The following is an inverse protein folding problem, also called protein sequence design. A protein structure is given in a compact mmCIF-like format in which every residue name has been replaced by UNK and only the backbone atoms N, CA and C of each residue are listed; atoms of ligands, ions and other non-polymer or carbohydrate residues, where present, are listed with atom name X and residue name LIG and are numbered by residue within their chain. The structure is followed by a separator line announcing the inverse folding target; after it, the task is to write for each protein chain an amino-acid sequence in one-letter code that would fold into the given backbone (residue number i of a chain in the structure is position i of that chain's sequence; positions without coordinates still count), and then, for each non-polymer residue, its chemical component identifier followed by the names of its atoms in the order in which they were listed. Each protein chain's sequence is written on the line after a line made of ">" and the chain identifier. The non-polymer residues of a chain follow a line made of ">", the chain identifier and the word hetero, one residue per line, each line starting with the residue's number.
data_IF_140151960194
#
_entry.id   IF_140151960194
#
_cell.length_a   1.000
_cell.length_b   1.000
_cell.length_c   1.000
_cell.angle_alpha   90.00
_cell.angle_beta   90.00
_cell.angle_gamma   90.00
#
_symmetry.space_group_name_H-M   'P 1'
#
loop_
_entity.id
_entity.type
_entity.pdbx_description
1 polymer ?
#
# COMPACT_ATOMS: atom_id res chain seq x y z
N UNK A 1 -21.73 -35.72 17.84
CA UNK A 1 -22.75 -34.99 17.88
C UNK A 1 -22.25 -34.33 16.23
N UNK A 2 -23.21 -34.88 15.40
CA UNK A 2 -23.18 -33.88 14.17
C UNK A 2 -24.17 -33.07 13.49
N UNK A 3 -24.05 -31.82 13.04
CA UNK A 3 -25.17 -30.75 13.16
C UNK A 3 -25.34 -30.84 11.56
N UNK A 4 -26.83 -31.43 11.74
CA UNK A 4 -27.68 -31.90 10.20
C UNK A 4 -27.75 -30.57 9.81
N UNK A 5 -27.91 -30.31 8.02
CA UNK A 5 -28.00 -29.18 7.65
C UNK A 5 -29.86 -29.38 7.44
N UNK A 6 -30.30 -28.65 7.70
CA UNK A 6 -31.94 -28.42 7.18
C UNK A 6 -32.37 -27.68 6.09
N UNK A 7 -32.88 -28.18 5.37
CA UNK A 7 -33.26 -27.60 3.94
C UNK A 7 -34.01 -26.45 4.24
N UNK A 8 -33.87 -25.90 2.69
CA UNK A 8 -34.58 -24.98 1.81
C UNK A 8 -36.24 -25.21 2.14
N UNK A 9 -37.16 -23.98 2.54
CA UNK A 9 -38.68 -23.48 2.29
C UNK A 9 -38.48 -22.41 2.50
N UNK A 10 -39.64 -21.61 1.47
CA UNK A 10 -40.45 -20.37 1.54
C UNK A 10 -39.81 -19.61 0.49
N UNK A 11 -40.51 -19.92 -0.95
CA UNK A 11 -41.03 -18.62 -1.15
C UNK A 11 -42.15 -18.70 -1.45
N UNK A 12 -42.96 -17.79 -0.99
CA UNK A 12 -44.19 -17.09 -0.83
C UNK A 12 -44.62 -16.15 -0.70
N UNK A 13 -45.44 -15.59 -1.27
CA UNK A 13 -46.31 -13.85 -1.02
C UNK A 13 -45.85 -12.85 -1.97
N UNK A 14 -46.12 -12.08 -3.03
CA UNK A 14 -46.29 -11.03 -3.05
C UNK A 14 -47.41 -10.53 -3.20
N UNK A 15 -47.89 -9.72 -2.44
CA UNK A 15 -48.81 -8.82 -2.01
C UNK A 15 -48.85 -7.77 -1.68
N UNK A 16 -48.78 -6.45 -1.75
CA UNK A 16 -49.06 -5.13 -1.32
C UNK A 16 -47.99 -4.16 -1.59
N UNK A 17 -48.42 -3.37 -1.93
CA UNK A 17 -47.71 -1.75 -2.48
C UNK A 17 -46.55 -1.86 -1.15
N UNK A 18 -45.46 -1.90 -0.83
CA UNK A 18 -44.58 -1.66 -0.30
C UNK A 18 -43.18 -2.36 0.24
N UNK A 19 -42.30 -1.26 0.31
CA UNK A 19 -40.99 -1.68 0.42
C UNK A 19 -40.58 -3.63 0.11
N UNK A 20 -39.65 -3.28 -1.16
CA UNK A 20 -39.29 -4.71 -0.81
C UNK A 20 -37.80 -4.59 0.07
N UNK A 21 -38.10 -5.54 1.25
CA UNK A 21 -36.81 -5.29 1.61
C UNK A 21 -36.00 -6.64 0.85
N UNK A 22 -34.98 -5.89 0.11
CA UNK A 22 -34.08 -6.63 -0.39
C UNK A 22 -32.92 -7.22 1.05
N UNK A 23 -32.85 -8.07 1.33
CA UNK A 23 -32.18 -8.25 2.75
C UNK A 23 -30.53 -8.33 2.53
N UNK A 24 -29.67 -6.66 2.54
CA UNK A 24 -28.53 -6.92 2.15
C UNK A 24 -28.15 -7.81 3.06
N UNK A 25 -27.36 -9.00 2.81
CA UNK A 25 -26.41 -9.75 3.62
C UNK A 25 -25.37 -8.66 3.51
N UNK A 26 -25.23 -8.43 4.87
CA UNK A 26 -24.00 -7.55 5.47
C UNK A 26 -22.64 -8.22 5.44
N UNK A 27 -22.16 -7.97 4.39
CA UNK A 27 -20.71 -8.62 4.39
C UNK A 27 -19.89 -7.93 5.46
N UNK A 28 -20.09 -8.08 6.64
CA UNK A 28 -19.32 -8.00 8.04
C UNK A 28 -18.04 -7.85 7.49
N UNK A 29 -17.10 -6.77 7.24
CA UNK A 29 -15.59 -6.02 6.73
C UNK A 29 -15.97 -4.79 7.61
N UNK A 30 -15.34 -4.81 9.34
CA UNK A 30 -15.16 -4.40 10.63
C UNK A 30 -14.34 -3.27 9.79
N UNK A 31 -14.53 -1.74 9.99
CA UNK A 31 -13.96 -0.46 9.99
C UNK A 31 -15.15 0.60 9.65
N UNK A 32 -14.95 1.66 11.00
CA UNK A 32 -15.78 2.71 10.71
C UNK A 32 -15.73 3.64 9.78
N UNK A 33 -16.50 3.93 8.91
CA UNK A 33 -15.97 5.12 7.73
C UNK A 33 -17.76 5.89 8.07
N UNK A 34 -17.80 7.14 8.78
CA UNK A 34 -18.85 8.14 8.70
C UNK A 34 -19.88 8.35 8.00
N UNK A 35 -21.00 8.13 8.04
CA UNK A 35 -22.03 8.48 6.80
C UNK A 35 -21.62 10.15 5.63
N UNK A 36 -21.24 10.07 4.63
CA UNK A 36 -21.38 11.09 3.93
C UNK A 36 -22.90 10.78 3.03
N UNK A 37 -23.65 11.19 3.08
CA UNK A 37 -24.91 10.85 2.38
C UNK A 37 -24.69 11.89 0.91
N UNK A 38 -24.31 11.09 -0.22
CA UNK A 38 -24.99 11.41 -1.16
C UNK A 38 -26.00 11.06 -2.27
N UNK A 39 -26.92 12.06 -2.43
CA UNK A 39 -27.95 11.96 -2.43
C UNK A 39 -27.68 11.61 -4.29
N UNK A 40 -28.19 9.83 -4.65
CA UNK A 40 -27.68 9.27 -5.94
C UNK A 40 -29.22 9.18 -5.94
N UNK A 41 -29.70 9.84 -7.68
CA UNK A 41 -30.73 9.54 -8.00
C UNK A 41 -30.48 8.20 -8.82
N UNK A 42 -31.51 7.33 -8.67
CA UNK A 42 -31.43 5.36 -9.66
C UNK A 42 -32.46 6.06 -10.63
N UNK A 43 -31.78 5.69 -11.76
CA UNK A 43 -32.19 6.09 -13.15
C UNK A 43 -31.22 5.21 -14.36
N UNK A 44 -31.03 3.96 -14.73
CA UNK A 44 -30.88 3.45 -15.41
C UNK A 44 -30.80 1.75 -15.57
N UNK A 45 -31.58 1.12 -16.04
CA UNK A 45 -31.53 -0.34 -15.60
C UNK A 45 -30.30 -1.02 -17.33
N UNK A 46 -28.81 -0.94 -17.08
CA UNK A 46 -28.04 -1.43 -18.14
C UNK A 46 -26.67 -1.21 -18.03
N UNK A 47 -25.90 -2.48 -17.59
CA UNK A 47 -24.57 -2.24 -17.64
C UNK A 47 -23.83 -0.72 -17.46
N UNK A 48 -23.49 -0.69 -15.35
CA UNK A 48 -22.65 0.04 -15.74
C UNK A 48 -21.78 -1.09 -14.12
N UNK A 49 -21.22 -1.53 -15.02
CA UNK A 49 -20.39 -2.70 -13.78
C UNK A 49 -19.16 -0.92 -13.79
N UNK A 50 -19.17 -0.14 -12.85
CA UNK A 50 -18.30 0.82 -12.00
C UNK A 50 -17.47 0.19 -11.63
N UNK A 51 -16.01 -0.13 -12.35
CA UNK A 51 -14.88 -0.40 -12.31
C UNK A 51 -14.32 -0.78 -10.78
N UNK A 52 -14.29 -1.23 -10.35
CA UNK A 52 -13.26 -1.30 -8.88
C UNK A 52 -11.86 -0.46 -9.09
N UNK A 53 -12.61 1.11 -8.89
CA UNK A 53 -11.15 1.78 -8.74
C UNK A 53 -10.38 0.80 -7.89
N UNK A 54 -9.36 0.20 -7.69
CA UNK A 54 -8.09 -0.67 -6.94
C UNK A 54 -7.21 0.58 -5.99
N UNK A 55 -7.94 2.03 -5.09
CA UNK A 55 -6.63 2.47 -5.03
C UNK A 55 -5.22 1.39 -4.69
N UNK A 56 -4.60 1.34 -5.63
CA UNK A 56 -3.46 0.31 -4.94
C UNK A 56 -2.95 0.49 -3.94
N UNK A 57 -3.60 -0.46 -2.74
CA UNK A 57 -3.03 -0.13 -1.51
C UNK A 57 -2.01 -0.74 -0.91
N UNK A 58 -1.66 -0.74 0.29
CA UNK A 58 -0.37 -0.79 1.15
C UNK A 58 -0.40 -2.30 0.85
N UNK A 59 -1.21 -2.88 0.98
CA UNK A 59 -0.89 -4.68 0.91
C UNK A 59 -0.73 -4.87 -0.56
N UNK A 60 -0.91 -4.32 -1.85
CA UNK A 60 -0.97 -4.30 -3.16
C UNK A 60 0.51 -4.20 -3.53
N UNK A 61 0.83 -3.15 -2.71
CA UNK A 61 2.57 -2.60 -2.67
C UNK A 61 3.32 -3.92 -2.30
N UNK A 62 3.39 -4.03 -0.91
CA UNK A 62 3.89 -5.16 0.08
C UNK A 62 4.29 -6.28 -0.95
N UNK A 63 2.43 -6.85 -1.93
CA UNK A 63 2.93 -7.81 -2.52
C UNK A 63 3.90 -7.35 -3.71
N UNK A 64 4.00 -6.19 -4.42
CA UNK A 64 5.12 -6.05 -5.33
C UNK A 64 6.60 -5.93 -4.65
N UNK A 65 6.62 -5.77 -3.57
CA UNK A 65 8.23 -5.51 -3.09
C UNK A 65 8.46 -7.02 -3.00
N UNK A 66 7.23 -8.12 -2.93
CA UNK A 66 7.66 -9.49 -2.60
C UNK A 66 8.14 -9.95 -3.37
N UNK A 67 7.43 -9.64 -4.59
CA UNK A 67 7.66 -10.08 -6.19
C UNK A 67 9.21 -9.59 -6.91
N UNK A 68 9.13 -8.35 -6.61
CA UNK A 68 10.56 -7.92 -6.86
C UNK A 68 11.69 -8.65 -6.04
N UNK A 69 12.08 -8.97 -4.53
CA UNK A 69 12.53 -10.35 -4.47
C UNK A 69 12.39 -11.57 -4.96
N UNK A 70 11.52 -12.18 -5.71
CA UNK A 70 11.72 -13.39 -6.08
C UNK A 70 11.02 -14.14 -5.07
N UNK A 71 10.56 -14.09 -3.97
CA UNK A 71 10.11 -14.70 -3.09
C UNK A 71 8.90 -15.16 -2.74
N UNK A 72 8.73 -16.12 -2.70
CA UNK A 72 7.49 -16.89 -2.40
C UNK A 72 6.71 -16.25 -1.20
N UNK A 73 5.29 -16.03 -0.86
CA UNK A 73 4.57 -15.86 -0.01
C UNK A 73 4.59 -16.32 1.41
N UNK A 74 4.93 -17.87 1.38
CA UNK A 74 5.76 -18.59 2.75
C UNK A 74 6.80 -17.88 3.15
N UNK A 75 7.92 -17.85 1.97
CA UNK A 75 9.29 -17.67 2.62
C UNK A 75 9.28 -16.00 3.06
N UNK A 76 8.12 -14.95 2.56
CA UNK A 76 8.11 -13.95 2.96
C UNK A 76 7.59 -13.54 3.97
N UNK A 77 6.47 -14.66 4.64
CA UNK A 77 6.00 -15.00 5.67
C UNK A 77 6.61 -14.93 6.71
N UNK A 78 7.79 -16.11 6.70
CA UNK A 78 9.08 -16.31 8.00
C UNK A 78 9.99 -15.29 8.11
N UNK A 79 9.97 -14.56 6.98
CA UNK A 79 11.36 -13.33 7.38
C UNK A 79 10.44 -12.18 8.12
N UNK A 80 9.26 -11.76 7.77
CA UNK A 80 7.84 -11.38 8.77
C UNK A 80 7.62 -12.15 10.23
N UNK A 81 8.44 -13.32 10.35
CA UNK A 81 7.26 -13.90 12.07
C UNK A 81 6.18 -14.19 11.65
N UNK A 82 5.57 -14.13 10.92
CA UNK A 82 4.13 -14.27 10.26
C UNK A 82 4.10 -15.78 9.48
N UNK A 83 2.56 -16.24 10.08
CA UNK A 83 2.29 -17.39 8.72
C UNK A 83 1.98 -16.97 7.13
N UNK A 84 2.10 -18.10 6.62
CA UNK A 84 1.87 -18.14 5.26
C UNK A 84 0.33 -17.27 4.85
N UNK A 85 -1.02 -17.55 5.45
CA UNK A 85 -2.31 -17.13 5.47
C UNK A 85 -2.36 -15.84 5.76
N UNK A 86 -1.45 -14.99 6.88
CA UNK A 86 -1.38 -13.95 7.59
C UNK A 86 -0.54 -12.94 6.65
N UNK A 87 0.36 -13.24 5.84
CA UNK A 87 1.15 -12.82 4.39
C UNK A 87 -0.12 -12.28 3.33
N UNK A 88 -0.90 -13.74 3.59
CA UNK A 88 -2.55 -13.08 2.21
C UNK A 88 -3.31 -12.52 2.82
N UNK A 89 -3.60 -11.75 3.96
CA UNK A 89 -4.69 -11.28 4.59
C UNK A 89 -3.55 -10.13 4.71
N UNK A 90 -2.92 -9.60 4.67
CA UNK A 90 -1.80 -7.97 4.27
C UNK A 90 -2.07 -7.84 2.95
N UNK A 91 -1.80 -9.20 1.47
CA UNK A 91 -1.12 -8.79 0.28
C UNK A 91 -2.53 -8.25 -0.24
N UNK A 92 -3.82 -8.77 0.30
CA UNK A 92 -5.24 -8.61 -0.31
C UNK A 92 -6.17 -6.88 0.60
N UNK A 93 -5.54 -6.81 1.68
CA UNK A 93 -5.31 -5.66 2.12
C UNK A 93 -6.66 -5.50 4.02
N UNK A 94 -7.13 -6.83 3.81
CA UNK A 94 -7.81 -7.80 4.59
C UNK A 94 -7.30 -7.11 6.39
N UNK A 95 -6.01 -7.66 6.55
CA UNK A 95 -5.47 -7.02 7.76
C UNK A 95 -4.11 -5.68 7.65
N UNK A 96 -3.71 -5.23 8.47
CA UNK A 96 -2.49 -4.38 8.22
C UNK A 96 -1.31 -4.95 8.97
N UNK A 97 0.04 -4.79 7.55
CA UNK A 97 0.73 -5.44 8.94
C UNK A 97 1.41 -4.28 9.81
N UNK A 98 1.92 -4.94 11.15
CA UNK A 98 2.32 -4.35 12.11
C UNK A 98 3.78 -3.90 12.29
N UNK A 99 4.23 -2.99 12.95
CA UNK A 99 5.58 -1.87 12.61
C UNK A 99 6.80 -3.29 13.08
N UNK A 100 6.32 -4.38 13.90
CA UNK A 100 7.52 -5.48 14.33
C UNK A 100 7.33 -6.30 12.73
N UNK A 101 6.76 -6.49 11.95
CA UNK A 101 6.61 -7.21 10.59
C UNK A 101 7.50 -6.49 9.55
N UNK A 102 6.98 -5.17 9.60
CA UNK A 102 7.86 -4.04 8.84
C UNK A 102 9.53 -3.85 9.09
N UNK A 103 9.53 -4.05 9.90
CA UNK A 103 10.80 -3.55 10.71
C UNK A 103 11.90 -5.24 10.22
N UNK A 104 11.10 -6.51 10.96
CA UNK A 104 11.80 -7.66 10.14
C UNK A 104 11.92 -7.53 8.34
N UNK A 105 11.07 -7.27 7.82
CA UNK A 105 11.02 -7.01 5.83
C UNK A 105 11.52 -5.76 5.52
N UNK A 106 11.75 -5.00 6.09
CA UNK A 106 13.10 -3.78 5.84
C UNK A 106 14.38 -3.88 5.84
N UNK A 107 14.40 -5.35 7.18
CA UNK A 107 16.13 -5.64 6.85
C UNK A 107 16.49 -6.78 5.86
N UNK A 108 15.51 -7.37 4.80
CA UNK A 108 15.93 -8.14 3.94
C UNK A 108 15.65 -7.08 2.57
N UNK A 109 15.47 -6.06 2.76
CA UNK A 109 15.32 -5.00 1.01
C UNK A 109 13.98 -4.49 0.82
N UNK A 110 13.36 -4.39 1.75
CA UNK A 110 11.68 -4.10 1.20
C UNK A 110 11.64 -2.45 1.33
N UNK A 111 11.19 -2.04 0.56
CA UNK A 111 11.14 -0.50 0.61
C UNK A 111 9.97 -0.13 1.30
N UNK A 112 9.94 -0.01 3.24
CA UNK A 112 8.74 0.26 3.38
C UNK A 112 8.10 1.19 3.43
N UNK A 113 8.63 2.43 2.95
CA UNK A 113 8.51 3.87 2.46
C UNK A 113 7.63 3.88 1.25
N UNK A 114 7.78 2.87 0.31
CA UNK A 114 7.36 2.89 -0.70
C UNK A 114 5.66 1.91 -0.04
N UNK A 115 5.57 1.06 0.48
CA UNK A 115 4.64 -0.21 0.91
C UNK A 115 3.74 0.94 1.52
N UNK A 116 4.17 1.94 2.59
CA UNK A 116 3.20 3.04 3.66
C UNK A 116 2.85 4.08 2.57
N UNK A 117 4.05 4.50 1.68
CA UNK A 117 3.68 5.99 1.16
C UNK A 117 2.94 6.13 -0.59
N UNK A 118 3.29 4.35 -1.13
CA UNK A 118 3.16 4.73 -2.28
C UNK A 118 4.19 5.33 -2.95
N UNK A 119 5.27 5.89 -2.34
CA UNK A 119 6.50 6.98 -3.21
C UNK A 119 7.39 6.05 -3.28
N UNK A 120 8.28 5.85 -4.49
CA UNK A 120 9.37 4.85 -4.86
C UNK A 120 10.10 5.99 -4.42
N UNK A 121 11.13 5.99 -3.94
CA UNK A 121 12.49 6.32 -3.65
C UNK A 121 12.60 6.88 -2.49
N UNK A 122 13.81 7.50 -1.97
CA UNK A 122 13.87 8.16 -0.63
C UNK A 122 13.17 9.77 -0.87
N UNK A 123 12.86 10.08 0.34
CA UNK A 123 12.08 11.42 0.04
C UNK A 123 13.12 13.11 -0.26
N UNK A 124 14.41 12.38 0.16
CA UNK A 124 15.72 13.40 0.71
C UNK A 124 16.10 13.49 -1.22
N UNK A 125 15.54 12.29 -2.55
CA UNK A 125 15.68 12.15 -3.74
C UNK A 125 14.52 13.33 -4.61
N UNK A 126 13.51 13.65 -3.71
CA UNK A 126 12.34 14.08 -4.32
C UNK A 126 11.95 15.71 -4.34
N UNK A 127 12.77 16.08 -3.14
CA UNK A 127 13.02 17.76 -2.87
C UNK A 127 14.02 18.21 -3.78
N UNK A 128 15.12 17.75 -4.54
CA UNK A 128 15.82 18.17 -5.82
C UNK A 128 15.56 18.81 -6.41
N UNK A 129 15.73 20.10 -6.58
CA UNK A 129 15.53 20.82 -7.78
C UNK A 129 16.49 20.50 -9.22
N UNK A 130 15.69 20.54 -10.07
CA UNK A 130 16.70 19.78 -11.37
C UNK A 130 18.11 20.20 -11.55
N UNK A 131 18.72 21.48 -11.37
CA UNK A 131 19.97 21.50 -10.86
C UNK A 131 20.82 20.85 -9.96
N UNK A 132 20.23 20.70 -8.87
CA UNK A 132 20.97 19.47 -7.69
C UNK A 132 20.73 18.00 -8.35
N UNK A 133 19.40 17.67 -9.00
CA UNK A 133 19.37 16.65 -9.41
C UNK A 133 20.48 15.95 -10.67
N UNK A 134 20.89 17.03 -11.24
CA UNK A 134 21.92 16.91 -12.46
C UNK A 134 23.35 16.89 -11.98
N UNK A 135 23.82 17.50 -10.41
CA UNK A 135 24.72 17.45 -10.13
C UNK A 135 25.24 16.44 -9.40
N UNK A 136 23.77 15.78 -8.97
CA UNK A 136 23.93 14.01 -8.22
C UNK A 136 24.28 13.77 -9.49
N UNK A 137 23.93 13.33 -10.40
CA UNK A 137 24.31 12.35 -11.39
C UNK A 137 25.60 12.68 -12.16
N UNK A 138 26.22 13.69 -12.44
CA UNK A 138 27.65 14.15 -12.78
C UNK A 138 28.33 13.09 -11.76
N UNK A 139 28.15 13.80 -10.68
CA UNK A 139 28.71 13.21 -9.58
C UNK A 139 28.90 11.82 -9.27
N UNK A 140 28.06 11.46 -9.73
CA UNK A 140 27.84 9.52 -9.48
C UNK A 140 28.93 9.17 -10.78
N UNK A 141 28.97 9.70 -11.87
CA UNK A 141 29.07 9.58 -12.98
C UNK A 141 31.26 9.50 -12.97
N UNK A 142 31.75 10.65 -12.50
CA UNK A 142 33.09 10.46 -12.44
C UNK A 142 33.74 9.81 -10.95
N UNK A 143 35.52 9.48 -11.39
CA UNK A 143 36.19 8.48 -10.65
C UNK A 143 36.11 8.87 -9.24
N UNK A 144 36.35 7.92 -8.52
CA UNK A 144 36.61 8.36 -6.74
C UNK A 144 37.34 9.16 -6.44
N UNK A 145 38.58 9.87 -7.31
CA UNK A 145 39.26 10.91 -6.92
C UNK A 145 39.08 12.38 -7.25
N UNK A 146 38.32 12.42 -8.37
CA UNK A 146 37.63 13.55 -8.50
C UNK A 146 36.57 13.92 -7.37
N UNK A 147 35.97 12.49 -7.10
CA UNK A 147 34.49 12.65 -6.06
C UNK A 147 35.44 13.36 -4.74
N UNK A 148 36.46 13.09 -4.16
CA UNK A 148 37.42 13.42 -3.04
C UNK A 148 37.83 14.86 -2.82
N UNK A 149 38.05 15.28 -4.07
CA UNK A 149 38.57 16.23 -4.34
C UNK A 149 37.24 17.96 -4.06
N UNK A 150 36.01 17.35 -5.24
CA UNK A 150 34.59 17.69 -4.66
C UNK A 150 34.45 18.23 -3.33
N UNK A 151 34.19 16.68 -2.72
CA UNK A 151 34.19 16.64 -1.23
C UNK A 151 34.86 17.71 -0.38
N UNK A 152 36.31 17.87 -0.48
CA UNK A 152 37.06 18.94 0.13
C UNK A 152 36.77 20.39 -0.34
N UNK A 153 36.05 20.69 -0.96
CA UNK A 153 35.84 21.93 -1.87
C UNK A 153 34.57 22.54 -1.37
N UNK A 154 33.68 21.34 -1.47
CA UNK A 154 32.13 22.04 -0.51
C UNK A 154 32.03 21.68 0.89
N UNK A 155 33.01 21.17 1.43
CA UNK A 155 33.22 21.41 2.97
C UNK A 155 33.76 22.06 3.12
N UNK A 156 35.19 23.17 2.89
CA UNK A 156 35.51 24.04 2.95
C UNK A 156 34.61 25.04 2.93
N UNK A 157 33.73 24.81 1.43
CA UNK A 157 33.36 26.33 1.64
C UNK A 157 31.52 26.17 2.54
N UNK A 158 31.21 25.00 2.90
CA UNK A 158 30.11 24.82 3.77
C UNK A 158 30.58 25.19 5.67
N UNK A 159 31.82 24.61 5.79
CA UNK A 159 32.43 25.73 6.97
C UNK A 159 32.45 27.15 7.05
N UNK A 160 33.00 27.59 5.69
CA UNK A 160 33.01 29.05 5.61
C UNK A 160 31.66 30.10 5.79
N UNK A 161 30.70 29.27 5.20
CA UNK A 161 29.43 29.61 5.18
C UNK A 161 28.58 29.47 6.39
N UNK A 162 29.11 28.45 6.94
CA UNK A 162 28.02 28.62 8.98
C UNK A 162 29.02 29.72 9.72
N UNK A 163 30.40 29.49 8.92
CA UNK A 163 31.22 30.98 10.75
C UNK A 163 30.61 32.04 9.73
N UNK A 164 30.22 33.00 8.82
CA UNK A 164 29.52 33.60 8.31
C UNK A 164 28.15 34.23 9.20
N UNK A 165 27.07 33.28 9.51
CA UNK A 165 26.30 33.49 10.52
C UNK A 165 26.11 33.66 12.07
#
# INVERSE_FOLDING_TARGET
>A
MPWQSRAARACSGVRGAGIVFIGVRSCSCGANYARIFVRVNIFAPNKLCLEVCSVVGAGDRLREERIALGLKQEEFAQLGGVNRNTQGSYEKGERNPDTAYLTAVAAVGVDVLYVITGARGSPALKDLSGAEAELVDKYRAISNEDRDAIDRIITAMAELATRRK
#
